data_IF_676591566403
#
_entry.id   IF_676591566403
#
_cell.length_a   1.000
_cell.length_b   1.000
_cell.length_c   1.000
_cell.angle_alpha   90.00
_cell.angle_beta   90.00
_cell.angle_gamma   90.00
#
_symmetry.space_group_name_H-M   'P 1'
#
loop_
_entity.id
_entity.type
_entity.pdbx_description
1 polymer ?
#
# COMPACT_ATOMS: atom_id res chain seq x y z
N UNK A 1 -4.36 -1.84 -6.20
CA UNK A 1 -4.11 -0.95 -7.26
C UNK A 1 -2.71 0.06 -6.91
N UNK A 2 -2.25 0.68 -7.82
CA UNK A 2 -0.96 1.47 -7.41
C UNK A 2 -1.68 3.03 -7.25
N UNK A 3 -1.26 3.91 -6.38
CA UNK A 3 -1.86 5.13 -5.81
C UNK A 3 -0.94 6.05 -7.09
N UNK A 4 -1.02 7.31 -7.55
CA UNK A 4 -1.10 8.40 -8.36
C UNK A 4 1.03 8.34 -8.02
N UNK A 5 1.45 8.33 -8.99
CA UNK A 5 2.92 8.53 -9.24
C UNK A 5 3.05 9.63 -10.26
N UNK A 6 3.62 10.84 -9.86
CA UNK A 6 4.56 11.81 -10.99
C UNK A 6 5.61 11.09 -11.52
N UNK A 7 6.00 10.33 -11.55
CA UNK A 7 7.14 9.28 -12.01
C UNK A 7 7.18 7.96 -12.93
N UNK A 8 5.87 7.43 -12.54
CA UNK A 8 5.57 6.02 -13.31
C UNK A 8 4.65 6.14 -14.08
N UNK A 9 4.85 6.96 -15.34
CA UNK A 9 4.13 7.41 -16.31
C UNK A 9 3.39 6.40 -17.21
N UNK A 10 4.52 5.03 -17.09
CA UNK A 10 4.26 3.69 -17.76
C UNK A 10 3.25 2.78 -16.85
N UNK A 11 2.63 3.20 -16.11
CA UNK A 11 1.54 2.34 -15.19
C UNK A 11 0.15 3.36 -15.38
N UNK A 12 -0.28 2.54 -16.28
CA UNK A 12 -2.13 3.01 -16.81
C UNK A 12 -1.84 4.34 -17.05
N UNK A 13 -1.14 4.53 -18.06
CA UNK A 13 -0.48 5.74 -18.68
C UNK A 13 -0.61 7.12 -18.21
N UNK A 14 -0.28 6.81 -16.56
CA UNK A 14 0.18 8.02 -16.01
C UNK A 14 -1.10 8.18 -15.43
N UNK A 15 -2.12 7.63 -14.88
CA UNK A 15 -3.26 7.86 -14.40
C UNK A 15 -2.75 8.54 -12.73
N UNK A 16 -3.94 9.49 -12.55
CA UNK A 16 -3.44 10.60 -11.31
C UNK A 16 -4.10 10.22 -10.20
N UNK A 17 -4.85 9.11 -10.15
CA UNK A 17 -5.79 8.80 -9.03
C UNK A 17 -6.41 7.56 -8.59
N UNK A 18 -6.45 7.00 -7.28
CA UNK A 18 -7.36 6.26 -6.99
C UNK A 18 -9.02 6.28 -7.44
N UNK A 19 -9.61 6.74 -8.15
CA UNK A 19 -10.66 7.12 -8.91
C UNK A 19 -11.72 5.35 -8.82
N UNK A 20 -13.28 5.60 -9.02
CA UNK A 20 -13.80 4.18 -9.07
C UNK A 20 -13.05 3.51 -10.17
N UNK A 21 -12.76 4.28 -11.28
CA UNK A 21 -12.66 3.79 -12.64
C UNK A 21 -10.91 3.33 -12.66
N UNK A 22 -10.10 3.72 -12.08
CA UNK A 22 -8.98 3.20 -11.90
C UNK A 22 -8.70 2.08 -11.08
N UNK A 23 -9.52 2.13 -9.97
CA UNK A 23 -9.40 0.82 -9.43
C UNK A 23 -10.47 -0.99 -9.70
N UNK A 24 -11.39 0.04 -10.84
CA UNK A 24 -11.78 -1.37 -11.83
C UNK A 24 -11.08 -1.95 -12.91
N UNK A 25 -10.63 -0.90 -13.64
CA UNK A 25 -9.46 -0.99 -14.53
C UNK A 25 -8.46 -1.84 -14.30
N UNK A 26 -7.69 -1.50 -12.92
CA UNK A 26 -6.70 -1.91 -12.69
C UNK A 26 -6.74 -3.71 -11.39
N UNK A 27 -7.90 -4.14 -11.31
CA UNK A 27 -8.40 -4.90 -10.98
C UNK A 27 -8.87 -5.76 -12.31
N UNK A 28 -9.61 -6.04 -13.28
CA UNK A 28 -9.62 -6.35 -14.47
C UNK A 28 -8.42 -6.62 -15.09
N UNK A 29 -7.82 -5.87 -15.30
CA UNK A 29 -5.92 -5.97 -15.73
C UNK A 29 -5.41 -7.26 -14.75
N UNK A 30 -5.27 -7.02 -13.86
CA UNK A 30 -4.95 -7.77 -12.93
C UNK A 30 -5.02 -9.50 -12.72
N UNK A 31 -6.56 -9.56 -12.80
CA UNK A 31 -7.16 -11.34 -13.14
C UNK A 31 -7.01 -11.51 -14.65
N UNK A 32 -6.87 -10.65 -15.51
CA UNK A 32 -6.27 -11.02 -16.73
C UNK A 32 -4.88 -11.81 -16.61
N UNK A 33 -4.29 -10.81 -15.74
CA UNK A 33 -2.85 -11.42 -15.82
C UNK A 33 -2.26 -12.60 -15.29
N UNK A 34 -3.14 -12.78 -14.39
CA UNK A 34 -2.93 -13.76 -13.03
C UNK A 34 -3.81 -15.22 -13.90
N UNK A 35 -4.54 -15.01 -14.95
CA UNK A 35 -5.14 -15.84 -15.43
C UNK A 35 -5.81 -16.59 -14.62
N UNK A 36 -6.89 -15.60 -13.69
CA UNK A 36 -8.01 -16.33 -12.41
C UNK A 36 -8.74 -15.42 -12.49
N UNK A 37 -10.31 -16.02 -12.35
CA UNK A 37 -11.78 -15.33 -11.88
C UNK A 37 -11.65 -14.06 -10.59
N UNK A 38 -10.77 -14.49 -9.48
CA UNK A 38 -10.29 -14.40 -8.56
C UNK A 38 -9.42 -13.83 -7.58
N UNK A 39 -9.09 -12.69 -6.98
CA UNK A 39 -7.52 -12.72 -6.03
C UNK A 39 -8.17 -12.53 -4.43
N UNK A 40 -7.21 -13.29 -3.85
CA UNK A 40 -7.67 -13.54 -2.41
C UNK A 40 -7.49 -12.30 -1.88
N UNK A 41 -6.83 -11.71 -1.57
CA UNK A 41 -6.34 -10.47 -0.90
C UNK A 41 -6.00 -8.88 -2.25
N UNK A 42 -6.76 -8.24 -2.46
CA UNK A 42 -6.33 -7.23 -3.10
C UNK A 42 -5.44 -5.76 -2.47
N UNK A 43 -4.84 -5.19 -2.40
CA UNK A 43 -4.45 -3.86 -2.01
C UNK A 43 -4.28 -2.76 -2.78
N UNK A 44 -4.89 -1.83 -1.77
CA UNK A 44 -4.37 -0.44 -2.37
C UNK A 44 -2.98 -0.10 -2.30
N UNK A 45 -2.13 -0.21 -2.97
CA UNK A 45 -0.64 -0.01 -2.87
C UNK A 45 0.45 1.30 -2.30
N UNK A 46 -0.38 2.52 -2.34
CA UNK A 46 -0.33 3.46 -1.41
C UNK A 46 -1.05 4.32 -2.05
N UNK A 47 -1.54 5.50 -0.58
CA UNK A 47 -2.20 6.21 -0.40
C UNK A 47 -2.48 6.91 -1.66
N UNK A 48 -3.84 7.48 -1.79
CA UNK A 48 -4.25 8.53 -3.31
C UNK A 48 -3.66 9.86 -2.69
N UNK A 49 -4.26 10.14 -1.21
CA UNK A 49 -3.53 11.51 -0.85
C UNK A 49 -1.64 11.74 -0.53
N UNK A 50 -1.91 12.82 -0.55
CA UNK A 50 -0.19 13.07 0.27
C UNK A 50 -0.24 12.36 1.52
N UNK A 51 0.68 11.51 2.05
CA UNK A 51 1.74 10.88 2.83
C UNK A 51 3.15 10.99 2.71
N UNK A 52 3.74 11.39 3.95
CA UNK A 52 5.31 10.85 3.86
C UNK A 52 5.47 9.24 3.59
N UNK A 53 6.24 9.40 2.18
CA UNK A 53 6.58 7.83 1.57
C UNK A 53 8.06 7.77 1.65
N UNK A 54 8.76 6.25 1.18
CA UNK A 54 9.82 6.70 0.67
C UNK A 54 11.27 7.26 1.13
N UNK A 55 11.41 7.20 2.53
CA UNK A 55 12.24 7.73 3.47
C UNK A 55 11.80 8.67 4.31
N UNK A 56 10.59 9.43 3.58
CA UNK A 56 9.67 10.63 4.50
C UNK A 56 9.23 10.06 5.55
N UNK A 57 9.38 11.06 6.73
CA UNK A 57 8.06 10.66 7.97
C UNK A 57 7.71 12.12 8.83
N UNK A 58 7.88 12.66 8.34
CA UNK A 58 7.11 13.76 9.06
C UNK A 58 5.71 14.37 7.97
N UNK A 59 4.73 14.21 8.46
CA UNK A 59 3.67 15.04 7.15
C UNK A 59 3.58 16.86 7.37
N UNK A 60 3.83 16.84 6.17
CA UNK A 60 3.83 18.74 5.41
C UNK A 60 2.40 18.80 5.01
N UNK A 61 1.26 19.57 6.03
CA UNK A 61 0.25 20.08 5.20
C UNK A 61 0.28 20.69 4.08
N UNK A 62 0.98 21.22 3.68
CA UNK A 62 1.55 21.94 2.84
C UNK A 62 2.12 21.61 1.43
N UNK A 63 2.25 20.06 1.53
CA UNK A 63 2.09 19.35 0.60
C UNK A 63 1.16 18.31 -0.08
N UNK A 64 -0.11 18.79 0.67
CA UNK A 64 -1.49 18.55 0.48
C UNK A 64 -2.06 18.78 -0.86
N UNK A 65 -2.62 17.61 -1.89
CA UNK A 65 -3.36 17.59 -2.90
C UNK A 65 -4.62 17.40 -3.34
N UNK A 66 -5.51 17.60 -4.03
CA UNK A 66 -6.85 17.22 -4.56
C UNK A 66 -6.49 15.63 -4.28
N UNK A 67 -7.50 14.91 -3.42
CA UNK A 67 -7.12 13.24 -3.44
C UNK A 67 -8.70 12.77 -3.71
N UNK A 68 -8.86 11.78 -4.41
CA UNK A 68 -10.04 10.58 -4.39
C UNK A 68 -10.01 10.28 -2.81
N UNK A 69 -11.56 10.68 -2.28
CA UNK A 69 -11.93 10.38 -0.92
C UNK A 69 -11.68 8.68 -0.65
N UNK A 70 -11.82 8.73 0.64
CA UNK A 70 -11.26 7.54 0.89
C UNK A 70 -12.17 6.86 0.69
N UNK A 71 -13.84 7.10 0.92
CA UNK A 71 -15.14 6.51 0.72
C UNK A 71 -15.19 6.05 -0.51
N UNK A 72 -15.01 6.93 -1.88
CA UNK A 72 -15.26 6.26 -2.88
C UNK A 72 -13.70 5.49 -3.04
N UNK A 73 -12.92 5.26 -2.88
CA UNK A 73 -11.89 4.23 -2.79
C UNK A 73 -12.56 2.96 -2.40
N UNK A 74 -13.10 3.00 -1.27
CA UNK A 74 -14.05 1.79 -0.42
C UNK A 74 -14.78 1.51 -1.25
N UNK A 75 -15.92 2.07 -1.68
CA UNK A 75 -17.06 1.62 -2.42
C UNK A 75 -16.66 1.05 -3.37
N UNK A 76 -15.55 1.25 -4.40
CA UNK A 76 -15.10 1.02 -5.57
C UNK A 76 -14.38 -0.54 -5.17
N UNK A 77 -13.95 -0.78 -4.18
CA UNK A 77 -13.64 -1.81 -3.98
C UNK A 77 -14.61 -3.28 -3.23
N UNK A 78 -15.27 -2.44 -2.83
CA UNK A 78 -16.68 -3.11 -2.15
C UNK A 78 -17.55 -4.05 -3.29
N UNK A 79 -17.70 -2.65 -4.42
CA UNK A 79 -18.29 -3.52 -5.37
C UNK A 79 -17.63 -4.71 -6.43
N UNK A 80 -16.05 -4.97 -6.26
CA UNK A 80 -15.66 -5.89 -6.59
C UNK A 80 -15.66 -6.81 -5.67
N UNK A 81 -15.67 -6.98 -4.24
CA UNK A 81 -15.82 -7.76 -3.48
C UNK A 81 -17.37 -8.75 -3.98
N UNK A 82 -18.55 -7.67 -4.34
CA UNK A 82 -19.54 -8.33 -4.53
C UNK A 82 -19.98 -8.76 -5.48
N UNK A 83 -18.70 -8.63 -6.29
CA UNK A 83 -18.54 -9.04 -8.06
C UNK A 83 -18.17 -10.16 -7.90
N UNK A 84 -17.21 -10.51 -6.27
CA UNK A 84 -16.78 -11.78 -6.48
C UNK A 84 -15.04 -12.05 -7.08
N UNK A 85 -14.81 -10.45 -7.47
CA UNK A 85 -13.50 -10.54 -8.26
C UNK A 85 -12.41 -10.69 -7.19
N UNK A 86 -12.54 -10.03 -5.82
CA UNK A 86 -11.64 -10.07 -4.71
C UNK A 86 -12.43 -10.75 -3.79
N UNK A 87 -11.40 -11.15 -2.49
CA UNK A 87 -12.26 -11.73 -1.64
C UNK A 87 -12.09 -10.36 -0.12
N UNK A 88 -10.81 -10.20 0.23
CA UNK A 88 -10.37 -9.48 1.38
C UNK A 88 -10.13 -8.22 0.56
N UNK A 89 -9.89 -7.23 1.09
CA UNK A 89 -9.15 -6.27 1.07
C UNK A 89 -8.03 -5.50 2.02
N UNK A 90 -7.44 -4.97 1.47
CA UNK A 90 -5.81 -4.54 2.35
C UNK A 90 -5.50 -3.28 1.94
N UNK A 91 -4.41 -2.24 2.79
CA UNK A 91 -4.15 -1.16 2.43
C UNK A 91 -2.21 -1.48 2.44
N UNK A 92 -1.56 -0.63 1.96
CA UNK A 92 -0.20 -0.60 1.96
C UNK A 92 0.31 0.64 1.87
N UNK A 93 1.78 1.00 2.49
CA UNK A 93 2.24 2.38 2.95
C UNK A 93 1.30 3.45 3.32
N UNK A 94 0.18 3.02 4.16
CA UNK A 94 -0.69 3.76 4.48
C UNK A 94 -0.04 4.22 6.37
N UNK A 95 -0.68 5.12 6.85
CA UNK A 95 -0.76 5.96 7.84
C UNK A 95 -1.59 5.43 8.87
N UNK A 96 -1.61 5.21 10.76
CA UNK A 96 -2.54 5.28 11.02
C UNK A 96 -4.03 5.74 11.05
N UNK A 97 -3.96 7.98 10.55
CA UNK A 97 -5.34 8.34 10.00
C UNK A 97 -5.69 7.02 8.99
N UNK A 98 -5.05 6.89 8.38
CA UNK A 98 -5.53 5.58 6.27
C UNK A 98 -6.57 5.08 7.44
N UNK A 99 -5.76 3.81 7.93
CA UNK A 99 -6.27 2.53 8.72
C UNK A 99 -7.52 2.77 8.97
N UNK A 100 -7.75 3.76 10.38
CA UNK A 100 -8.68 4.21 11.11
C UNK A 100 -9.83 4.61 10.48
N UNK A 101 -9.73 5.48 9.24
CA UNK A 101 -10.69 6.08 8.28
C UNK A 101 -10.98 4.88 7.44
N UNK A 102 -10.41 3.83 7.30
CA UNK A 102 -10.91 2.98 6.51
C UNK A 102 -12.16 2.09 7.43
N UNK A 103 -11.86 1.70 8.12
CA UNK A 103 -12.09 0.87 9.72
C UNK A 103 -13.10 1.39 10.04
N UNK A 104 -13.22 3.11 10.08
CA UNK A 104 -14.42 3.82 10.34
C UNK A 104 -15.47 3.87 9.30
N UNK A 105 -14.95 4.38 8.21
CA UNK A 105 -15.97 4.39 6.55
C UNK A 105 -16.84 3.00 7.18
N UNK A 106 -15.94 1.20 6.79
CA UNK A 106 -16.52 0.21 6.39
C UNK A 106 -17.67 -0.01 7.14
N UNK A 107 -17.76 1.15 8.63
CA UNK A 107 -18.84 0.63 9.25
C UNK A 107 -20.40 1.81 9.72
N UNK A 108 -19.67 2.36 8.65
CA UNK A 108 -20.12 4.21 8.22
C UNK A 108 -21.66 3.31 6.86
N UNK A 109 -20.53 3.54 6.53
CA UNK A 109 -21.36 3.40 5.12
C UNK A 109 -21.97 1.98 4.59
N UNK A 110 -22.86 1.13 3.83
CA UNK A 110 -23.69 -0.59 3.58
C UNK A 110 -22.69 -0.70 2.84
N UNK A 111 -22.25 -2.14 2.91
CA UNK A 111 -22.07 -2.81 1.84
C UNK A 111 -20.14 -2.68 1.72
N UNK A 112 -19.71 -1.80 2.63
CA UNK A 112 -18.13 -1.34 2.39
C UNK A 112 -17.37 -2.95 3.29
N UNK A 113 -16.29 -3.17 2.68
CA UNK A 113 -15.57 -4.41 3.47
C UNK A 113 -15.07 -3.56 4.17
N UNK A 114 -14.26 -3.89 5.30
CA UNK A 114 -13.17 -3.85 6.34
C UNK A 114 -11.99 -4.18 5.75
N UNK A 115 -10.80 -3.85 6.06
CA UNK A 115 -9.45 -3.93 5.62
C UNK A 115 -9.13 -5.10 6.62
N UNK A 116 -8.19 -6.26 6.09
CA UNK A 116 -7.97 -6.65 6.99
C UNK A 116 -6.29 -6.81 7.07
N UNK A 117 -5.72 -6.10 6.33
CA UNK A 117 -4.45 -6.10 5.96
C UNK A 117 -3.76 -4.90 5.82
N UNK A 118 -2.56 -4.52 6.24
CA UNK A 118 -1.46 -3.68 6.32
C UNK A 118 -0.22 -4.02 5.75
N UNK A 119 0.06 -3.58 4.52
CA UNK A 119 1.23 -3.78 4.07
C UNK A 119 2.50 -2.69 4.13
N UNK A 120 3.17 -2.66 5.44
CA UNK A 120 4.13 -1.89 5.30
C UNK A 120 5.81 -2.27 5.68
N UNK A 121 6.35 -1.35 5.76
CA UNK A 121 8.19 -1.80 5.65
C UNK A 121 7.98 -1.83 7.20
N UNK A 122 8.95 -2.83 7.39
CA UNK A 122 9.23 -2.94 9.04
C UNK A 122 10.76 -3.85 9.11
N UNK A 123 11.23 -3.67 9.64
CA UNK A 123 12.68 -4.84 9.89
C UNK A 123 13.68 -4.02 10.72
N UNK A 124 14.56 -4.44 11.41
CA UNK A 124 15.43 -3.54 12.35
C UNK A 124 16.45 -2.29 12.06
N UNK A 125 16.09 -1.62 11.04
CA UNK A 125 16.20 -0.19 10.70
C UNK A 125 15.10 0.57 10.30
N UNK A 126 13.91 0.19 10.23
CA UNK A 126 12.27 0.59 10.01
C UNK A 126 10.97 0.22 10.79
N UNK A 127 11.17 0.64 12.26
CA UNK A 127 10.12 0.49 13.22
C UNK A 127 8.96 2.01 13.02
N UNK A 128 9.11 2.38 12.23
CA UNK A 128 7.75 3.51 12.12
C UNK A 128 6.28 3.08 12.57
N UNK A 129 6.28 1.71 12.07
CA UNK A 129 4.73 0.97 12.26
C UNK A 129 5.07 0.76 13.98
N UNK A 130 5.74 0.79 14.86
CA UNK A 130 5.59 0.53 16.43
C UNK A 130 4.86 1.88 16.74
N UNK A 131 5.34 2.72 16.14
CA UNK A 131 4.77 4.42 16.66
C UNK A 131 3.29 4.95 17.10
N UNK A 132 2.90 3.86 15.94
CA UNK A 132 0.94 4.21 16.01
C UNK A 132 0.19 3.30 15.13
N UNK A 133 0.77 2.38 14.39
CA UNK A 133 0.11 1.84 13.71
C UNK A 133 -0.13 0.24 14.55
N UNK A 134 1.08 0.10 15.07
CA UNK A 134 0.86 -1.26 16.03
C UNK A 134 -0.50 -1.14 16.97
N UNK A 135 -0.71 -0.11 17.70
CA UNK A 135 -2.01 -0.33 18.29
C UNK A 135 -3.20 0.29 17.31
N UNK A 136 -3.36 0.87 16.45
CA UNK A 136 -4.36 0.90 15.54
C UNK A 136 -4.83 -0.07 15.23
N UNK A 137 -3.52 -1.64 14.61
CA UNK A 137 -3.95 -2.18 14.31
C UNK A 137 -4.39 -3.83 15.09
N UNK A 138 -4.30 -3.63 16.56
CA UNK A 138 -4.54 -4.11 17.30
C UNK A 138 -5.47 -4.17 17.87
N UNK A 139 -6.27 -2.76 17.86
CA UNK A 139 -7.68 -2.27 17.95
C UNK A 139 -8.71 -2.83 17.21
N UNK A 140 -8.12 -2.51 15.42
CA UNK A 140 -8.72 -2.88 14.79
C UNK A 140 -8.84 -4.16 13.94
N UNK A 141 -7.95 -5.60 14.44
CA UNK A 141 -7.90 -6.76 13.95
C UNK A 141 -7.16 -6.70 12.87
N UNK A 142 -6.69 -5.62 12.23
CA UNK A 142 -5.67 -5.54 10.80
C UNK A 142 -4.60 -5.74 10.66
N UNK A 143 -4.19 -7.08 10.19
CA UNK A 143 -2.95 -7.52 10.63
C UNK A 143 -1.61 -7.20 9.05
N UNK A 144 -0.58 -7.18 10.04
CA UNK A 144 0.58 -6.48 9.35
C UNK A 144 1.20 -7.55 8.42
N UNK A 145 1.46 -7.16 6.95
CA UNK A 145 2.26 -8.00 6.36
C UNK A 145 3.72 -6.98 5.66
N UNK A 146 4.74 -7.31 6.48
CA UNK A 146 5.95 -7.13 6.78
C UNK A 146 6.38 -7.09 5.25
N UNK A 147 6.74 -5.86 4.11
CA UNK A 147 7.79 -6.01 3.63
C UNK A 147 9.47 -5.02 3.95
N UNK A 148 10.39 -6.02 3.00
CA UNK A 148 11.56 -5.59 3.38
C UNK A 148 12.43 -6.20 4.49
N UNK A 149 11.86 -7.23 5.02
CA UNK A 149 12.02 -7.29 6.16
C UNK A 149 14.14 -7.48 6.09
N UNK A 150 14.53 -7.28 5.41
CA UNK A 150 16.07 -7.05 5.32
C UNK A 150 16.73 -6.16 4.52
N UNK A 151 15.44 -5.06 4.45
CA UNK A 151 16.20 -3.65 4.15
C UNK A 151 17.19 -3.89 2.83
N UNK A 152 15.94 -4.56 1.79
CA UNK A 152 16.88 -4.74 0.60
C UNK A 152 18.20 -5.45 0.37
N UNK A 153 18.67 -6.08 1.32
CA UNK A 153 19.70 -7.15 1.92
C UNK A 153 20.63 -6.81 2.46
N UNK A 154 20.74 -5.29 3.04
CA UNK A 154 21.41 -4.58 4.18
C UNK A 154 21.96 -5.26 4.93
N UNK A 155 20.52 -5.58 5.68
CA UNK A 155 20.81 -6.47 7.13
C UNK A 155 21.34 -8.19 7.15
N UNK A 156 21.69 -8.33 5.90
CA UNK A 156 21.95 -9.89 5.36
C UNK A 156 24.11 -9.37 5.87
N UNK A 157 24.73 -8.30 6.38
CA UNK A 157 25.56 -7.78 6.49
C UNK A 157 26.35 -7.69 5.77
N UNK A 158 26.55 -8.15 4.17
CA UNK A 158 27.40 -8.59 2.99
C UNK A 158 27.58 -7.27 2.46
N UNK A 159 27.47 -6.34 3.21
CA UNK A 159 28.09 -4.86 2.53
C UNK A 159 28.62 -4.35 3.95
N UNK A 160 29.25 -5.08 4.58
CA UNK A 160 30.38 -4.67 5.48
C UNK A 160 31.67 -5.13 5.41
N UNK A 161 32.01 -5.79 4.45
CA UNK A 161 33.04 -6.33 3.76
C UNK A 161 33.77 -4.80 3.41
N UNK A 162 35.48 -4.66 3.74
CA UNK A 162 36.40 -3.44 3.53
C UNK A 162 36.31 -3.34 1.81
N UNK A 163 35.28 -4.05 1.18
CA UNK A 163 35.12 -3.75 -0.76
C UNK A 163 34.16 -3.00 -0.62
N UNK A 164 32.68 -3.02 0.30
CA UNK A 164 31.41 -2.68 -0.04
C UNK A 164 30.78 -4.14 -0.54
N UNK A 165 31.35 -4.78 -0.54
CA UNK A 165 30.60 -6.70 -0.54
C UNK A 165 30.23 -6.38 -2.13
N UNK A 166 29.89 -7.87 -2.09
CA UNK A 166 29.81 -8.62 -4.04
C UNK A 166 29.38 -7.34 -5.06
N UNK A 167 30.18 -7.28 -6.13
CA UNK A 167 29.30 -5.89 -7.01
C UNK A 167 28.33 -6.24 -8.08
N UNK A 168 27.63 -7.75 -7.67
CA UNK A 168 26.35 -8.30 -8.01
C UNK A 168 25.10 -7.86 -7.18
N UNK A 169 25.74 -7.74 -6.46
CA UNK A 169 24.66 -7.43 -4.85
C UNK A 169 23.90 -6.00 -5.40
N UNK A 170 22.25 -5.95 -5.18
CA UNK A 170 21.36 -5.40 -5.44
C UNK A 170 21.59 -3.87 -5.43
N UNK A 171 22.10 -3.17 -4.40
CA UNK A 171 22.50 -1.86 -3.67
C UNK A 171 23.97 -1.49 -4.39
N UNK A 172 24.83 -2.97 -5.24
CA UNK A 172 26.13 -2.33 -5.86
C UNK A 172 26.19 -2.10 -7.43
N UNK A 173 24.56 -3.30 -8.15
CA UNK A 173 24.48 -3.29 -9.16
C UNK A 173 23.61 -2.44 -10.09
N UNK A 174 22.73 -1.86 -9.16
CA UNK A 174 21.45 -0.72 -9.63
C UNK A 174 22.33 0.87 -8.31
N UNK A 175 22.91 1.36 -9.10
CA UNK A 175 23.09 2.74 -9.12
C UNK A 175 22.23 4.21 -8.97
#
# INVERSE_FOLDING_TARGET
>A
VTGPSGQMTWIRDGLKCLDARSIEEAIDNSLLRLCTDYIDLYQIHWPDRYVPMFGETDYDPTQQYAAVPIEEQLEALGRAVNAGKIRYIGVSNETPYGVMEFCRLAQLVPHCPRIVSIQNAYNLLCRNFDAGLAECCHHERVRLLAYSPLAMGLLSGKYFANNGGPADARLNLFK
#
